data_IF_812696681988
#
_entry.id   IF_812696681988
#
_cell.length_a   1.000
_cell.length_b   1.000
_cell.length_c   1.000
_cell.angle_alpha   90.00
_cell.angle_beta   90.00
_cell.angle_gamma   90.00
#
_symmetry.space_group_name_H-M   'P 1'
#
loop_
_entity.id
_entity.type
_entity.pdbx_description
1 polymer ?
#
# COMPACT_ATOMS: atom_id res chain seq x y z
N UNK A 1 32.87 63.14 -21.65
CA UNK A 1 33.94 62.39 -22.54
C UNK A 1 32.58 61.81 -23.58
N UNK A 2 33.52 61.98 -24.71
CA UNK A 2 32.60 60.80 -26.04
C UNK A 2 31.97 59.94 -25.28
N UNK A 3 30.42 59.68 -25.69
CA UNK A 3 29.65 58.39 -25.65
C UNK A 3 30.26 57.36 -26.04
N UNK A 4 31.71 57.17 -25.53
CA UNK A 4 32.36 55.68 -26.28
C UNK A 4 31.93 54.49 -25.46
N UNK A 5 31.06 53.81 -25.42
CA UNK A 5 30.44 52.54 -24.50
C UNK A 5 31.47 52.15 -24.29
N UNK A 6 32.68 51.71 -25.10
CA UNK A 6 34.09 50.77 -24.76
C UNK A 6 34.80 51.80 -23.61
N UNK A 7 34.83 53.00 -23.74
CA UNK A 7 35.71 53.48 -22.77
C UNK A 7 34.80 53.87 -21.43
N UNK A 8 33.84 53.90 -21.59
CA UNK A 8 32.60 53.69 -20.50
C UNK A 8 32.36 52.22 -19.61
N UNK A 9 33.05 50.97 -20.02
CA UNK A 9 33.08 49.62 -20.06
C UNK A 9 34.63 49.19 -19.38
N UNK A 10 35.32 50.15 -19.87
CA UNK A 10 36.88 50.12 -19.37
C UNK A 10 37.13 50.91 -17.70
N UNK A 11 36.25 51.96 -17.82
CA UNK A 11 36.41 52.96 -16.79
C UNK A 11 35.29 52.70 -15.33
N UNK A 12 34.43 51.76 -16.11
CA UNK A 12 33.54 51.36 -14.91
C UNK A 12 34.10 49.97 -13.95
N UNK A 13 34.79 49.62 -14.34
CA UNK A 13 35.53 48.32 -13.50
C UNK A 13 36.74 49.07 -12.12
N UNK A 14 36.71 48.59 -11.13
CA UNK A 14 37.31 48.80 -9.68
C UNK A 14 38.92 49.02 -10.18
N UNK A 15 39.45 48.47 -11.06
CA UNK A 15 40.55 48.45 -11.50
C UNK A 15 41.62 48.96 -13.19
N UNK A 16 42.19 50.26 -13.16
CA UNK A 16 42.69 50.29 -14.31
C UNK A 16 44.07 49.90 -14.22
N UNK A 17 44.61 49.47 -15.19
CA UNK A 17 45.92 48.86 -15.80
C UNK A 17 46.70 49.55 -16.95
N UNK A 18 47.56 49.05 -17.22
CA UNK A 18 48.43 49.44 -18.33
C UNK A 18 47.93 49.36 -19.34
N UNK A 19 47.56 48.20 -19.97
CA UNK A 19 46.61 47.64 -20.85
C UNK A 19 45.13 48.84 -21.23
N UNK A 20 44.58 49.13 -20.01
CA UNK A 20 43.38 49.74 -20.61
C UNK A 20 43.68 51.04 -20.74
N UNK A 21 44.79 51.87 -20.36
CA UNK A 21 45.35 52.86 -20.64
C UNK A 21 45.42 52.71 -22.19
N UNK A 22 46.59 52.07 -22.51
CA UNK A 22 47.00 52.17 -23.71
C UNK A 22 45.98 51.74 -24.93
N UNK A 23 44.72 50.96 -24.61
CA UNK A 23 43.24 50.90 -24.78
C UNK A 23 42.15 51.69 -25.55
N UNK A 24 42.18 52.97 -24.22
CA UNK A 24 41.73 54.36 -24.33
C UNK A 24 42.39 55.07 -24.93
N UNK A 25 43.94 55.05 -25.47
CA UNK A 25 44.80 55.68 -26.04
C UNK A 25 44.17 55.55 -27.53
N UNK A 26 44.28 53.91 -27.95
CA UNK A 26 43.90 53.35 -28.97
C UNK A 26 42.51 54.05 -29.33
N UNK A 27 41.08 53.80 -28.73
CA UNK A 27 40.20 54.54 -29.43
C UNK A 27 40.00 55.90 -29.06
N UNK A 28 40.90 56.57 -28.24
CA UNK A 28 40.76 57.90 -28.92
C UNK A 28 41.44 58.82 -29.79
N UNK A 29 42.53 57.75 -30.79
CA UNK A 29 43.43 57.90 -32.03
C UNK A 29 42.43 57.41 -32.95
N UNK A 30 41.34 56.51 -32.49
CA UNK A 30 40.24 56.79 -34.17
C UNK A 30 39.45 57.66 -33.61
N UNK A 31 38.63 58.26 -32.81
CA UNK A 31 37.64 58.76 -32.77
C UNK A 31 38.03 60.42 -32.99
N UNK A 32 39.58 60.74 -32.64
CA UNK A 32 39.75 62.29 -32.25
C UNK A 32 41.00 62.56 -34.01
N UNK A 33 40.98 61.70 -34.99
CA UNK A 33 41.74 61.64 -35.78
C UNK A 33 41.86 63.22 -37.09
N UNK A 34 40.60 64.15 -36.61
CA UNK A 34 40.81 65.80 -36.85
C UNK A 34 41.48 66.47 -35.56
N UNK A 35 41.86 66.24 -35.16
CA UNK A 35 42.61 66.83 -33.97
C UNK A 35 44.29 67.18 -33.82
N UNK A 36 44.43 66.89 -35.32
CA UNK A 36 46.25 67.24 -34.87
C UNK A 36 46.16 68.64 -35.43
N UNK A 37 47.19 69.23 -34.72
CA UNK A 37 47.68 70.65 -34.90
C UNK A 37 49.25 70.52 -35.84
N UNK A 38 49.55 71.85 -36.68
CA UNK A 38 49.84 71.80 -37.80
C UNK A 38 51.61 71.18 -37.55
N UNK A 39 52.09 71.01 -36.31
CA UNK A 39 52.96 69.90 -36.09
C UNK A 39 52.87 68.09 -36.08
N UNK A 40 51.49 67.72 -36.25
CA UNK A 40 51.49 66.43 -36.11
C UNK A 40 51.22 65.82 -34.71
N UNK A 41 51.13 66.99 -33.65
CA UNK A 41 50.45 67.03 -32.28
C UNK A 41 49.18 66.98 -31.91
N UNK A 42 48.83 66.14 -31.15
CA UNK A 42 47.37 65.98 -30.84
C UNK A 42 47.39 67.57 -30.45
N UNK A 43 45.85 67.91 -30.02
CA UNK A 43 45.26 69.57 -29.92
C UNK A 43 44.23 69.18 -27.95
N UNK A 44 43.96 67.76 -28.41
CA UNK A 44 43.09 67.60 -27.22
C UNK A 44 43.73 67.50 -26.29
N UNK A 45 43.24 67.82 -24.76
CA UNK A 45 43.99 67.41 -23.52
C UNK A 45 43.64 66.61 -23.17
N UNK A 46 42.65 65.44 -23.62
CA UNK A 46 42.06 64.06 -23.26
C UNK A 46 43.48 63.37 -23.50
N UNK A 47 43.49 63.42 -24.76
CA UNK A 47 44.31 62.27 -25.29
C UNK A 47 45.94 62.87 -25.02
N UNK A 48 46.38 63.74 -24.20
CA UNK A 48 47.56 64.28 -24.32
C UNK A 48 47.87 63.59 -22.40
N UNK A 49 46.73 63.71 -21.87
CA UNK A 49 46.67 63.14 -20.28
C UNK A 49 46.94 61.56 -20.92
N UNK A 50 45.82 60.91 -21.52
CA UNK A 50 46.03 59.69 -21.45
C UNK A 50 47.35 59.23 -21.93
N UNK A 51 47.75 60.10 -22.88
CA UNK A 51 49.00 59.70 -23.37
C UNK A 51 50.69 59.81 -22.50
N UNK A 52 50.39 60.83 -21.25
CA UNK A 52 51.10 60.90 -20.15
C UNK A 52 51.07 60.25 -19.41
N UNK A 53 49.89 59.25 -19.06
CA UNK A 53 49.74 58.33 -18.07
C UNK A 53 50.06 57.07 -19.02
N UNK A 54 50.36 57.03 -20.01
CA UNK A 54 51.22 55.42 -20.51
C UNK A 54 52.32 55.98 -20.61
N UNK A 55 52.97 57.03 -20.80
CA UNK A 55 54.54 57.42 -20.73
C UNK A 55 55.18 57.22 -19.39
N UNK A 56 54.34 57.64 -18.35
CA UNK A 56 54.49 57.65 -16.84
C UNK A 56 54.33 55.96 -16.80
N UNK A 57 53.71 55.51 -17.40
CA UNK A 57 53.67 53.70 -17.09
C UNK A 57 54.92 53.32 -17.84
N UNK A 58 55.44 53.33 -18.76
CA UNK A 58 56.56 53.06 -19.75
C UNK A 58 58.22 53.37 -19.02
N UNK A 59 58.12 54.75 -18.39
CA UNK A 59 58.77 54.89 -17.42
C UNK A 59 59.33 54.28 -16.92
N UNK A 60 60.62 53.68 -16.47
CA UNK A 60 61.22 52.81 -15.23
C UNK A 60 60.59 51.39 -15.18
N UNK A 61 59.56 51.05 -16.49
CA UNK A 61 58.99 49.86 -16.50
C UNK A 61 57.74 49.38 -15.71
N UNK A 62 57.56 50.43 -15.24
CA UNK A 62 56.29 50.17 -13.81
C UNK A 62 55.40 49.45 -14.45
N UNK A 63 54.80 49.56 -15.89
CA UNK A 63 53.72 48.65 -15.89
C UNK A 63 54.25 47.16 -15.88
N UNK A 64 54.94 46.56 -16.06
CA UNK A 64 55.65 45.23 -15.73
C UNK A 64 55.39 44.98 -14.39
N UNK A 65 55.79 45.48 -13.34
CA UNK A 65 55.92 45.48 -12.12
C UNK A 65 54.30 45.61 -11.45
N UNK A 66 53.14 46.09 -12.20
CA UNK A 66 52.04 45.95 -11.95
C UNK A 66 51.48 44.47 -12.82
N UNK A 67 52.18 44.52 -13.42
CA UNK A 67 51.83 43.18 -14.38
C UNK A 67 51.95 41.76 -14.16
N UNK A 68 53.27 42.19 -13.41
CA UNK A 68 54.03 40.82 -12.62
C UNK A 68 53.13 40.19 -11.15
N UNK A 69 52.27 41.39 -10.81
CA UNK A 69 51.88 41.73 -9.79
C UNK A 69 50.45 41.14 -9.34
N UNK A 70 49.75 41.25 -10.89
CA UNK A 70 48.58 41.35 -11.34
C UNK A 70 48.53 39.67 -11.58
N UNK A 71 49.04 39.12 -12.30
CA UNK A 71 49.67 37.86 -12.64
C UNK A 71 49.53 36.82 -11.72
N UNK A 72 50.45 37.18 -10.48
CA UNK A 72 50.60 36.51 -9.31
C UNK A 72 49.55 36.57 -8.63
N UNK A 73 48.76 37.13 -8.62
CA UNK A 73 47.33 37.50 -8.01
C UNK A 73 46.34 36.60 -8.35
N UNK A 74 46.29 36.52 -9.41
CA UNK A 74 45.37 35.71 -10.16
C UNK A 74 45.91 34.33 -10.11
N UNK A 75 47.37 33.66 -10.68
CA UNK A 75 47.52 32.27 -10.34
C UNK A 75 47.86 31.88 -9.04
N UNK A 76 48.00 32.67 -8.24
CA UNK A 76 48.36 32.09 -6.71
C UNK A 76 47.17 32.34 -6.03
N UNK A 77 46.16 33.36 -6.11
CA UNK A 77 44.74 32.91 -5.61
C UNK A 77 43.60 33.66 -6.00
N UNK A 78 43.31 34.51 -7.04
CA UNK A 78 41.61 34.12 -7.71
C UNK A 78 41.55 32.99 -8.24
N UNK A 79 42.82 32.14 -9.79
CA UNK A 79 42.42 31.31 -10.07
C UNK A 79 42.32 29.96 -8.94
N UNK A 80 42.94 29.59 -7.78
CA UNK A 80 42.40 28.40 -6.69
C UNK A 80 40.85 29.21 -6.65
N UNK A 81 40.95 30.19 -6.45
CA UNK A 81 39.70 30.27 -5.13
C UNK A 81 38.21 30.32 -6.25
N UNK A 82 38.66 30.75 -7.25
CA UNK A 82 36.94 30.28 -8.66
C UNK A 82 37.29 28.71 -8.64
N UNK A 83 38.11 28.28 -8.42
CA UNK A 83 38.29 26.90 -8.55
C UNK A 83 37.31 25.92 -7.68
N UNK A 84 37.94 26.64 -6.44
CA UNK A 84 37.25 26.11 -4.90
C UNK A 84 35.91 26.27 -5.41
N UNK A 85 35.14 27.84 -5.73
CA UNK A 85 34.25 27.51 -5.70
C UNK A 85 33.19 27.09 -6.83
N UNK A 86 33.82 27.13 -8.03
CA UNK A 86 33.04 26.11 -8.69
C UNK A 86 33.00 24.17 -8.58
N UNK A 87 34.23 23.76 -7.63
CA UNK A 87 33.85 22.53 -7.17
C UNK A 87 32.94 22.19 -5.72
N UNK A 88 32.67 23.87 -5.24
CA UNK A 88 31.74 23.34 -4.03
C UNK A 88 29.92 23.62 -5.19
N UNK A 89 29.69 24.40 -6.23
CA UNK A 89 28.61 24.77 -6.80
C UNK A 89 28.36 23.51 -7.59
N UNK A 90 29.44 22.29 -8.44
CA UNK A 90 29.22 21.83 -8.36
C UNK A 90 28.61 20.14 -7.91
N UNK A 91 29.26 20.74 -6.55
CA UNK A 91 28.60 19.41 -5.20
C UNK A 91 27.43 19.47 -5.51
N UNK A 92 26.61 20.89 -5.17
CA UNK A 92 25.71 21.73 -4.86
C UNK A 92 24.89 21.04 -5.86
N UNK A 93 25.45 20.94 -7.13
CA UNK A 93 24.08 20.78 -7.73
C UNK A 93 23.97 19.33 -8.34
N UNK A 94 25.12 18.24 -7.77
CA UNK A 94 25.11 17.13 -7.75
C UNK A 94 23.69 16.89 -6.59
N UNK A 95 23.70 17.12 -5.17
CA UNK A 95 23.24 16.85 -4.47
C UNK A 95 21.76 17.07 -4.57
N UNK A 96 21.40 19.01 -5.17
CA UNK A 96 20.33 19.03 -5.46
C UNK A 96 19.38 18.11 -6.57
N UNK A 97 20.30 17.55 -7.51
CA UNK A 97 19.74 16.50 -8.61
C UNK A 97 19.06 15.64 -7.94
N UNK A 98 20.14 14.99 -7.01
CA UNK A 98 19.63 13.58 -6.81
C UNK A 98 18.61 13.84 -5.42
N UNK A 99 18.28 14.81 -4.62
CA UNK A 99 17.32 14.94 -3.82
C UNK A 99 15.85 15.14 -4.31
N UNK A 100 16.15 16.41 -6.13
CA UNK A 100 14.93 16.07 -7.30
C UNK A 100 14.45 14.80 -6.91
N UNK A 101 15.44 13.53 -7.31
CA UNK A 101 15.03 12.32 -7.99
C UNK A 101 13.99 11.69 -7.00
N UNK A 102 14.51 11.74 -5.82
CA UNK A 102 14.07 11.13 -4.37
C UNK A 102 12.92 12.43 -3.98
N UNK A 103 12.72 13.45 -4.16
CA UNK A 103 11.18 13.96 -4.15
C UNK A 103 10.24 13.58 -5.13
N UNK A 104 10.39 12.93 -6.68
CA UNK A 104 9.71 12.63 -7.42
C UNK A 104 9.40 11.31 -7.28
N UNK A 105 10.39 10.78 -6.49
CA UNK A 105 10.04 9.01 -6.68
C UNK A 105 8.98 8.76 -5.30
N UNK A 106 9.21 9.40 -3.87
CA UNK A 106 8.61 9.62 -2.70
C UNK A 106 6.79 10.24 -3.70
N UNK A 107 7.04 11.47 -4.27
CA UNK A 107 5.30 11.98 -4.55
C UNK A 107 4.70 10.61 -4.97
N UNK A 108 5.36 9.49 -6.27
CA UNK A 108 5.27 8.73 -6.97
C UNK A 108 4.42 8.05 -6.14
N UNK A 109 5.34 7.16 -5.31
CA UNK A 109 5.05 6.23 -3.94
C UNK A 109 4.02 6.72 -3.68
N UNK A 110 3.67 7.79 -2.95
CA UNK A 110 2.50 8.11 -2.01
C UNK A 110 1.36 8.50 -3.32
N UNK A 111 1.30 8.83 -4.48
CA UNK A 111 -0.14 8.87 -5.47
C UNK A 111 -0.10 7.63 -5.96
N UNK A 112 0.71 6.31 -5.83
CA UNK A 112 0.44 4.76 -5.66
C UNK A 112 -0.42 4.66 -4.53
N UNK A 113 0.30 4.71 -3.41
CA UNK A 113 -0.88 4.37 -2.52
C UNK A 113 -1.88 5.23 -2.24
N UNK A 114 -2.07 6.09 -2.24
CA UNK A 114 -3.31 7.13 -2.62
C UNK A 114 -4.67 6.35 -3.40
N UNK A 115 -3.83 5.74 -5.07
CA UNK A 115 -5.29 5.10 -5.57
C UNK A 115 -5.25 4.08 -4.94
N UNK A 116 -4.08 3.05 -4.61
CA UNK A 116 -4.22 1.95 -4.13
C UNK A 116 -5.21 1.53 -2.68
N UNK A 117 -5.05 2.95 -2.29
CA UNK A 117 -6.44 3.09 -0.59
C UNK A 117 -8.14 3.16 -1.74
N UNK A 118 -7.52 3.90 -2.69
CA UNK A 118 -8.72 4.39 -3.54
C UNK A 118 -9.51 3.20 -4.45
N UNK A 119 -9.11 1.80 -4.66
CA UNK A 119 -9.39 1.07 -4.99
C UNK A 119 -9.87 -0.06 -3.98
N UNK A 120 -9.56 0.14 -2.95
CA UNK A 120 -9.80 -0.55 -1.86
C UNK A 120 -11.32 -0.61 -1.46
N UNK A 121 -11.46 0.88 -1.08
CA UNK A 121 -12.90 1.79 -0.90
C UNK A 121 -13.70 1.18 -2.49
N UNK A 122 -13.16 0.77 -3.78
CA UNK A 122 -14.21 1.17 -5.24
C UNK A 122 -14.07 2.42 -5.55
N UNK A 123 -13.61 3.43 -5.15
CA UNK A 123 -13.78 4.83 -5.75
C UNK A 123 -12.74 5.70 -6.43
N UNK A 124 -13.00 6.19 -7.56
CA UNK A 124 -11.81 7.10 -8.60
C UNK A 124 -10.84 7.69 -7.77
N UNK A 125 -11.26 8.18 -6.67
CA UNK A 125 -10.19 8.83 -6.00
C UNK A 125 -10.33 10.29 -6.47
N UNK A 126 -11.37 10.62 -7.38
CA UNK A 126 -11.51 12.62 -7.86
C UNK A 126 -12.15 13.34 -6.92
N UNK A 127 -13.50 12.70 -6.30
CA UNK A 127 -13.79 13.50 -5.00
C UNK A 127 -14.01 12.39 -3.81
N UNK A 128 -12.98 12.26 -2.92
CA UNK A 128 -13.08 11.09 -1.96
C UNK A 128 -14.61 11.86 -1.43
N UNK A 129 -14.69 12.61 -0.61
CA UNK A 129 -15.94 12.98 -0.25
C UNK A 129 -17.40 12.46 -0.39
N UNK A 130 -17.41 13.36 -1.60
CA UNK A 130 -18.73 12.79 -2.59
C UNK A 130 -18.66 11.28 -2.89
N UNK A 131 -17.82 10.44 -3.31
CA UNK A 131 -17.56 9.07 -4.12
C UNK A 131 -17.60 8.39 -2.39
N UNK A 132 -17.16 8.41 -1.30
CA UNK A 132 -17.31 7.73 -0.21
C UNK A 132 -18.93 8.19 -0.12
N UNK A 133 -19.31 8.93 0.29
CA UNK A 133 -21.12 9.35 0.40
C UNK A 133 -22.33 8.61 -0.50
N UNK A 134 -21.63 8.52 -1.37
CA UNK A 134 -22.27 7.57 -2.86
C UNK A 134 -22.43 6.25 -2.18
N UNK A 135 -21.26 5.65 -1.46
CA UNK A 135 -21.21 3.95 -1.14
C UNK A 135 -22.17 4.12 0.24
N UNK A 136 -22.17 4.96 0.94
CA UNK A 136 -23.00 4.84 2.07
C UNK A 136 -24.79 5.25 1.78
N UNK A 137 -25.44 5.94 0.85
CA UNK A 137 -26.46 5.97 0.01
C UNK A 137 -26.76 4.83 -0.41
N UNK A 138 -26.04 3.82 -1.08
CA UNK A 138 -26.12 2.49 -1.63
C UNK A 138 -26.18 1.84 -0.35
N UNK A 139 -25.59 1.88 0.90
CA UNK A 139 -25.64 1.05 1.83
C UNK A 139 -27.12 0.56 2.38
N UNK A 140 -28.28 0.78 2.23
CA UNK A 140 -29.18 0.41 2.67
C UNK A 140 -30.04 -1.00 1.73
N UNK A 141 -30.01 -0.48 0.33
CA UNK A 141 -30.25 -1.39 -0.71
C UNK A 141 -29.29 -3.09 -0.28
N UNK A 142 -27.84 -2.70 -0.19
CA UNK A 142 -27.08 -3.81 -0.11
C UNK A 142 -27.33 -5.08 0.81
N UNK A 143 -27.94 -3.49 2.05
CA UNK A 143 -28.49 -4.21 3.59
C UNK A 143 -29.89 -5.20 3.10
N UNK A 144 -30.74 -4.85 2.29
CA UNK A 144 -32.02 -5.04 2.08
C UNK A 144 -31.84 -6.16 1.23
N UNK A 145 -30.71 -6.68 -0.15
CA UNK A 145 -30.32 -7.63 -0.34
C UNK A 145 -30.01 -8.92 0.22
N UNK A 146 -28.81 -8.21 1.41
CA UNK A 146 -28.73 -9.17 2.05
C UNK A 146 -29.69 -10.01 2.75
N UNK A 147 -30.39 -9.03 3.49
CA UNK A 147 -31.66 -9.71 4.40
C UNK A 147 -32.57 -10.50 3.86
N UNK A 148 -32.65 -10.32 2.12
CA UNK A 148 -33.43 -11.00 1.11
C UNK A 148 -32.40 -12.51 0.98
N UNK A 149 -31.01 -12.31 0.95
CA UNK A 149 -30.73 -13.67 0.47
C UNK A 149 -30.70 -14.06 1.59
N UNK A 150 -30.72 -14.00 2.97
CA UNK A 150 -30.79 -14.89 4.50
C UNK A 150 -32.02 -15.91 4.00
N UNK A 151 -33.13 -15.98 3.13
CA UNK A 151 -34.20 -17.17 3.00
C UNK A 151 -33.06 -18.08 2.25
N UNK A 152 -32.11 -17.94 1.27
CA UNK A 152 -31.46 -19.27 0.81
C UNK A 152 -30.80 -19.88 1.90
N UNK A 153 -30.41 -19.46 2.86
CA UNK A 153 -30.69 -20.45 4.43
C UNK A 153 -31.21 -21.13 4.76
N UNK A 154 -31.98 -21.17 4.38
CA UNK A 154 -33.90 -22.30 5.05
C UNK A 154 -33.24 -23.63 5.70
N UNK A 155 -33.02 -24.24 4.68
CA UNK A 155 -32.57 -25.55 4.68
C UNK A 155 -31.64 -25.76 5.62
N UNK A 156 -30.66 -25.03 5.68
CA UNK A 156 -29.14 -25.23 6.76
C UNK A 156 -29.77 -24.56 8.09
N UNK A 157 -30.83 -23.50 8.38
CA UNK A 157 -31.28 -23.62 9.44
C UNK A 157 -31.74 -24.40 10.29
N UNK A 158 -32.91 -25.09 8.93
CA UNK A 158 -33.97 -26.36 9.45
C UNK A 158 -32.92 -27.34 9.94
N UNK A 159 -31.79 -27.80 9.13
CA UNK A 159 -30.81 -28.79 9.37
C UNK A 159 -30.51 -28.41 11.21
N UNK A 160 -29.62 -27.64 10.93
CA UNK A 160 -29.37 -27.04 12.51
C UNK A 160 -30.00 -26.94 13.80
N UNK A 161 -31.56 -27.12 13.27
CA UNK A 161 -32.68 -26.84 14.61
C UNK A 161 -32.47 -28.58 14.35
N UNK A 162 -32.55 -29.17 13.99
CA UNK A 162 -32.59 -30.86 13.59
C UNK A 162 -31.68 -31.65 14.55
N UNK A 163 -30.51 -31.27 13.98
CA UNK A 163 -29.29 -31.14 14.54
C UNK A 163 -29.17 -30.93 16.00
N UNK A 164 -29.77 -29.91 16.68
CA UNK A 164 -29.28 -28.98 17.98
C UNK A 164 -30.81 -30.29 18.57
N UNK A 165 -31.64 -30.62 18.02
CA UNK A 165 -32.70 -31.05 19.24
C UNK A 165 -32.16 -32.71 18.95
N UNK A 166 -31.69 -33.00 18.32
CA UNK A 166 -31.28 -34.51 17.76
C UNK A 166 -29.96 -34.97 19.03
N UNK A 167 -28.90 -34.02 18.97
CA UNK A 167 -27.65 -34.00 19.47
C UNK A 167 -27.77 -33.72 21.02
N UNK A 168 -28.44 -32.27 21.50
CA UNK A 168 -28.76 -31.43 22.99
C UNK A 168 -29.43 -31.87 23.53
N UNK A 169 -30.99 -32.25 22.75
CA UNK A 169 -32.48 -32.50 23.37
C UNK A 169 -32.91 -30.82 23.27
N UNK A 170 -32.03 -29.91 22.70
CA UNK A 170 -32.35 -28.58 22.80
C UNK A 170 -34.10 -28.42 22.09
N UNK A 171 -34.72 -27.10 23.12
CA UNK A 171 -36.19 -27.37 22.84
C UNK A 171 -36.30 -26.02 22.62
N UNK A 172 -35.71 -24.72 22.78
CA UNK A 172 -35.35 -23.62 22.29
C UNK A 172 -35.18 -22.65 21.13
N UNK A 173 -35.78 -21.89 20.46
CA UNK A 173 -35.57 -21.19 19.44
C UNK A 173 -33.85 -21.08 18.99
N UNK A 174 -32.91 -21.42 18.09
CA UNK A 174 -31.92 -21.86 17.65
C UNK A 174 -31.95 -20.44 16.79
N UNK A 175 -30.73 -19.82 16.07
CA UNK A 175 -30.49 -18.97 15.36
C UNK A 175 -31.56 -17.83 15.58
N UNK A 176 -32.11 -17.28 16.69
CA UNK A 176 -32.76 -16.33 16.41
C UNK A 176 -33.33 -14.80 15.73
N UNK A 177 -31.82 -14.15 15.41
CA UNK A 177 -31.56 -12.94 14.75
C UNK A 177 -32.24 -14.03 13.01
N UNK A 178 -31.05 -14.73 12.71
CA UNK A 178 -31.14 -14.97 11.33
C UNK A 178 -32.41 -16.29 11.17
N UNK A 179 -33.53 -16.54 12.08
CA UNK A 179 -34.89 -17.12 11.66
C UNK A 179 -35.72 -15.88 11.65
N UNK A 180 -35.42 -14.43 12.29
CA UNK A 180 -36.56 -13.20 12.07
C UNK A 180 -36.02 -12.47 10.84
N UNK A 181 -34.69 -12.73 10.48
CA UNK A 181 -34.33 -11.84 9.37
C UNK A 181 -34.90 -12.91 7.73
N UNK A 182 -34.77 -13.93 7.73
CA UNK A 182 -35.76 -15.44 6.91
C UNK A 182 -37.03 -14.82 6.74
N UNK A 183 -37.69 -14.60 7.89
CA UNK A 183 -39.24 -14.65 7.75
C UNK A 183 -39.51 -12.84 7.53
N UNK A 184 -38.78 -12.00 7.85
CA UNK A 184 -39.38 -10.63 7.73
C UNK A 184 -38.31 -9.76 6.61
N UNK A 185 -36.93 -10.30 6.57
CA UNK A 185 -36.17 -9.47 6.13
C UNK A 185 -35.15 -8.59 6.70
N UNK A 186 -34.60 -7.66 5.97
CA UNK A 186 -34.15 -6.53 6.51
C UNK A 186 -35.13 -5.02 7.68
N UNK A 187 -36.08 -5.93 8.57
CA UNK A 187 -36.80 -5.13 8.85
C UNK A 187 -36.17 -4.10 10.12
N UNK A 188 -36.62 -3.27 10.68
CA UNK A 188 -36.73 -2.42 11.71
C UNK A 188 -36.56 -2.72 12.86
N UNK A 189 -35.26 -2.40 13.65
CA UNK A 189 -35.15 -2.94 15.02
C UNK A 189 -36.20 -3.08 15.96
N UNK A 190 -36.85 -1.97 15.82
CA UNK A 190 -38.60 -1.66 16.19
C UNK A 190 -39.29 -3.51 16.23
N UNK A 191 -39.87 -3.51 15.05
CA UNK A 191 -40.13 -4.24 14.63
C UNK A 191 -39.82 -6.11 15.20
N UNK A 192 -38.37 -6.14 15.52
CA UNK A 192 -37.78 -7.26 16.22
C UNK A 192 -37.81 -6.81 17.49
N UNK A 193 -37.85 -5.99 18.26
CA UNK A 193 -38.05 -5.84 19.73
C UNK A 193 -39.08 -6.28 20.48
N UNK A 194 -40.43 -5.27 19.15
CA UNK A 194 -41.48 -5.56 19.61
C UNK A 194 -42.70 -6.80 19.51
N UNK A 195 -42.12 -6.92 17.86
CA UNK A 195 -43.04 -7.97 17.07
C UNK A 195 -43.76 -7.33 16.34
N UNK A 196 -43.90 -5.60 16.11
CA UNK A 196 -44.94 -5.31 15.86
C UNK A 196 -44.41 -4.52 14.81
N UNK A 197 -45.27 -3.94 13.21
CA UNK A 197 -44.51 -3.07 12.47
C UNK A 197 -44.48 -1.76 12.56
N UNK A 198 -43.35 -0.66 12.65
CA UNK A 198 -43.98 0.74 13.62
C UNK A 198 -44.64 1.25 12.18
N UNK A 199 -45.75 2.18 12.88
CA UNK A 199 -46.42 3.43 11.96
C UNK A 199 -45.86 4.30 11.29
N UNK A 200 -44.79 4.45 11.92
CA UNK A 200 -43.71 6.16 12.02
C UNK A 200 -42.58 5.93 11.79
N UNK A 201 -41.70 5.86 11.27
CA UNK A 201 -40.45 5.27 10.95
C UNK A 201 -39.29 7.17 10.76
N UNK A 202 -38.57 7.73 12.29
CA UNK A 202 -38.09 8.75 12.27
C UNK A 202 -36.70 8.26 12.16
N UNK A 203 -35.72 8.37 11.25
CA UNK A 203 -34.35 8.13 10.68
C UNK A 203 -34.10 9.45 11.07
N UNK A 204 -32.36 9.24 11.44
CA UNK A 204 -31.88 10.31 11.71
C UNK A 204 -30.98 10.88 10.43
N UNK A 205 -31.23 12.22 10.54
CA UNK A 205 -30.75 13.00 9.12
C UNK A 205 -28.97 13.13 8.76
N UNK A 206 -28.55 12.37 7.81
CA UNK A 206 -27.13 12.39 7.41
C UNK A 206 -26.86 13.67 6.84
N UNK A 207 -26.35 15.02 7.44
CA UNK A 207 -26.28 16.00 6.54
C UNK A 207 -24.63 15.82 5.34
N UNK A 208 -25.21 16.30 4.35
CA UNK A 208 -24.86 15.93 2.73
C UNK A 208 -23.48 17.32 3.47
N UNK A 209 -22.24 16.29 3.07
CA UNK A 209 -21.26 17.25 2.76
C UNK A 209 -20.97 18.24 1.49
N UNK A 210 -20.75 19.13 2.46
CA UNK A 210 -20.41 20.78 1.73
C UNK A 210 -19.79 20.45 0.18
N UNK A 211 -20.05 20.68 -1.12
CA UNK A 211 -19.17 20.48 -2.24
C UNK A 211 -18.08 21.85 -1.78
N UNK A 212 -16.92 20.67 -1.69
CA UNK A 212 -15.13 21.25 -1.57
C UNK A 212 -14.85 21.75 -2.94
N UNK A 213 -15.40 23.17 -2.69
CA UNK A 213 -14.60 23.86 -4.46
C UNK A 213 -13.27 23.45 -4.12
N UNK A 214 -12.90 23.47 -4.98
CA UNK A 214 -11.13 23.04 -5.25
C UNK A 214 -10.49 24.58 -5.34
N UNK A 215 -10.54 25.09 -4.26
CA UNK A 215 -9.65 26.06 -3.66
C UNK A 215 -8.80 25.67 -4.56
N UNK A 216 -7.81 26.37 -5.58
CA UNK A 216 -6.45 26.26 -5.76
C UNK A 216 -5.78 26.00 -4.95
N UNK A 217 -5.37 24.95 -5.00
CA UNK A 217 -4.19 24.52 -3.70
C UNK A 217 -3.16 24.79 -4.36
N UNK A 218 -2.47 26.12 -4.64
CA UNK A 218 -1.44 26.79 -4.69
C UNK A 218 -0.87 26.84 -3.26
N UNK A 219 0.28 25.49 -2.84
CA UNK A 219 0.76 25.57 -1.64
C UNK A 219 1.63 27.09 -1.83
N UNK A 220 1.36 28.00 -1.02
CA UNK A 220 2.21 29.23 -0.61
C UNK A 220 3.54 28.88 -0.26
N UNK A 221 4.49 29.01 -1.48
CA UNK A 221 6.13 28.71 -1.18
C UNK A 221 6.81 29.75 -0.59
N UNK A 222 6.08 31.12 -0.07
CA UNK A 222 6.73 32.20 0.38
C UNK A 222 7.35 32.87 -0.66
N UNK A 223 7.07 33.86 -0.46
CA UNK A 223 7.77 35.25 -1.52
C UNK A 223 9.54 34.89 -1.13
N UNK A 224 10.40 34.08 -2.02
CA UNK A 224 11.87 34.37 -2.08
C UNK A 224 12.16 35.74 -2.37
N UNK A 225 11.86 36.38 -1.23
CA UNK A 225 12.71 37.32 -1.08
C UNK A 225 13.51 38.28 -2.10
N UNK A 226 12.56 38.43 -3.24
CA UNK A 226 13.68 39.73 -3.77
C UNK A 226 13.21 41.13 -3.10
N UNK A 227 14.45 41.59 -2.62
CA UNK A 227 14.46 42.80 -2.17
C UNK A 227 15.57 44.01 -3.15
N UNK A 228 14.19 43.99 -3.91
CA UNK A 228 13.67 45.18 -5.06
C UNK A 228 14.47 46.79 -4.24
N UNK A 229 15.62 46.59 -3.92
CA UNK A 229 16.46 48.04 -3.21
C UNK A 229 17.16 48.29 -4.25
N UNK A 230 17.26 48.51 -5.55
CA UNK A 230 17.96 49.57 -6.77
C UNK A 230 18.34 50.91 -5.78
N UNK A 231 19.56 50.40 -5.25
CA UNK A 231 20.56 51.75 -5.03
C UNK A 231 22.14 51.12 -4.74
N UNK A 232 22.93 51.60 -5.59
CA UNK A 232 23.64 51.26 -6.18
C UNK A 232 24.70 50.45 -5.02
N UNK A 233 25.17 49.40 -4.93
CA UNK A 233 26.25 48.66 -3.71
C UNK A 233 27.41 48.22 -4.61
N UNK A 234 28.66 49.30 -4.75
CA UNK A 234 29.79 49.03 -4.72
C UNK A 234 30.79 47.82 -4.68
N UNK A 235 30.91 47.07 -5.72
CA UNK A 235 31.87 45.74 -5.47
C UNK A 235 32.71 45.53 -5.23
N UNK A 236 33.23 46.44 -4.10
CA UNK A 236 34.53 45.73 -2.94
C UNK A 236 34.27 44.76 -2.36
N UNK A 237 35.04 43.44 -3.20
CA UNK A 237 35.46 42.24 -2.21
C UNK A 237 35.71 42.91 -1.18
N UNK A 238 35.21 43.07 0.04
CA UNK A 238 35.98 42.54 1.45
C UNK A 238 35.53 40.80 1.55
N UNK A 239 36.58 39.89 1.76
CA UNK A 239 36.59 38.88 1.90
C UNK A 239 36.40 39.11 3.94
N UNK A 240 35.26 38.85 4.16
CA UNK A 240 34.58 38.78 5.90
C UNK A 240 34.60 37.29 5.35
N UNK A 241 35.91 36.64 6.30
CA UNK A 241 35.86 35.34 6.92
C UNK A 241 34.63 35.06 8.18
N UNK A 242 33.49 34.90 7.58
CA UNK A 242 32.16 34.97 8.36
C UNK A 242 30.71 34.70 7.92
N UNK A 243 30.49 34.45 6.36
CA UNK A 243 29.32 34.29 6.56
C UNK A 243 29.25 32.88 6.42
N UNK A 244 28.93 32.35 7.98
CA UNK A 244 28.55 30.67 7.74
C UNK A 244 27.02 30.60 7.27
N UNK A 245 27.16 29.66 5.93
CA UNK A 245 26.35 28.73 5.66
C UNK A 245 26.19 27.88 5.83
N UNK A 246 27.07 27.75 7.17
CA UNK A 246 26.20 26.51 7.79
C UNK A 246 24.27 26.78 7.67
N UNK A 247 23.70 26.10 6.81
CA UNK A 247 22.87 24.99 7.34
C UNK A 247 22.92 24.53 8.69
N UNK A 248 23.17 24.87 10.27
CA UNK A 248 22.95 25.02 11.45
C UNK A 248 21.99 23.32 11.38
N UNK A 249 22.30 22.29 10.70
CA UNK A 249 22.08 21.11 11.95
C UNK A 249 22.55 21.42 13.16
N UNK A 250 21.16 22.08 13.52
CA UNK A 250 21.26 21.64 15.15
C UNK A 250 20.82 20.59 14.98
N UNK A 251 21.75 19.57 15.87
CA UNK A 251 21.49 18.48 16.60
C UNK A 251 20.61 18.16 17.05
N UNK A 252 19.06 18.86 17.25
CA UNK A 252 18.07 18.35 17.92
C UNK A 252 18.09 17.09 17.53
N UNK A 253 17.84 16.18 18.89
CA UNK A 253 17.24 14.91 18.83
C UNK A 253 16.16 14.94 18.28
N UNK A 254 16.02 14.67 16.39
CA UNK A 254 15.08 13.70 16.07
C UNK A 254 14.77 12.62 16.47
N UNK A 255 14.08 12.87 17.46
CA UNK A 255 13.01 12.30 18.41
C UNK A 255 12.14 11.42 16.64
N UNK A 256 12.24 10.41 16.53
CA UNK A 256 11.84 9.89 15.11
C UNK A 256 10.57 10.47 15.21
N UNK A 257 9.81 11.31 14.46
CA UNK A 257 9.10 11.57 14.12
C UNK A 257 8.74 10.90 12.84
N UNK A 258 8.97 9.07 12.87
CA UNK A 258 8.21 8.82 11.99
C UNK A 258 6.52 8.72 12.44
N UNK A 259 5.96 9.60 11.44
CA UNK A 259 4.59 9.38 11.20
C UNK A 259 4.08 8.40 11.20
N UNK A 260 3.92 7.16 12.88
CA UNK A 260 3.65 6.36 13.05
C UNK A 260 1.95 5.93 12.52
N UNK A 261 1.66 5.28 11.49
CA UNK A 261 0.36 4.59 11.47
C UNK A 261 0.41 3.52 12.11
N UNK A 262 0.83 3.14 12.74
CA UNK A 262 0.59 1.64 13.70
C UNK A 262 -0.18 2.29 14.77
N UNK A 263 -1.18 1.66 15.03
CA UNK A 263 -1.75 1.46 16.43
C UNK A 263 -2.34 2.34 17.54
N UNK A 264 -3.24 3.22 17.21
CA UNK A 264 -3.78 3.93 17.85
C UNK A 264 -4.81 2.97 19.05
N UNK A 265 -4.07 2.71 20.09
CA UNK A 265 -4.78 2.16 20.96
C UNK A 265 -6.33 3.12 20.86
N UNK A 266 -7.36 2.42 21.23
CA UNK A 266 -8.18 2.81 21.32
C UNK A 266 -8.46 3.75 22.83
N UNK A 267 -8.62 4.93 23.05
CA UNK A 267 -9.21 5.42 24.48
C UNK A 267 -10.13 4.75 25.02
N UNK A 268 -9.65 4.19 26.36
CA UNK A 268 -11.25 3.95 27.11
C UNK A 268 -12.15 4.83 26.61
N UNK A 269 -12.86 4.83 25.58
CA UNK A 269 -14.42 5.45 25.86
C UNK A 269 -15.44 4.60 26.83
N UNK A 270 -15.11 4.76 27.95
CA UNK A 270 -16.33 4.58 29.09
C UNK A 270 -17.72 5.22 28.20
N UNK A 271 -17.79 4.48 27.13
CA UNK A 271 -19.35 4.02 27.14
C UNK A 271 -20.27 3.83 28.10
N UNK A 272 -20.68 4.72 29.10
CA UNK A 272 -22.01 5.08 29.74
C UNK A 272 -23.21 4.52 29.10
N UNK A 273 -23.28 3.34 29.04
CA UNK A 273 -24.64 2.94 28.48
C UNK A 273 -25.63 3.57 29.39
N UNK A 274 -25.70 4.67 29.03
CA UNK A 274 -27.17 5.31 29.74
C UNK A 274 -28.28 4.59 28.62
N UNK A 275 -28.85 3.87 29.26
CA UNK A 275 -30.25 3.10 29.08
C UNK A 275 -31.67 4.15 29.20
N UNK A 276 -30.81 4.54 27.65
CA UNK A 276 -32.34 5.60 27.04
C UNK A 276 -33.72 4.79 26.90
N UNK A 277 -34.40 4.68 27.92
CA UNK A 277 -35.58 4.33 27.94
C UNK A 277 -35.73 5.60 27.82
N UNK A 278 -36.08 5.84 26.34
CA UNK A 278 -36.88 6.72 25.77
C UNK A 278 -38.70 6.14 25.78
N UNK A 279 -39.38 6.96 26.85
CA UNK A 279 -40.91 7.10 26.44
C UNK A 279 -41.02 7.41 25.07
N UNK A 280 -41.15 6.74 24.38
CA UNK A 280 -41.61 6.54 22.90
C UNK A 280 -42.88 6.04 22.80
N UNK A 281 -43.84 6.97 22.04
CA UNK A 281 -45.44 6.44 22.04
C UNK A 281 -45.42 5.14 20.98
N UNK A 282 -46.08 3.96 21.73
CA UNK A 282 -46.32 2.86 20.58
C UNK A 282 -46.69 2.99 19.37
N UNK A 283 -46.18 2.11 18.93
CA UNK A 283 -45.81 2.28 16.99
C UNK A 283 -44.71 3.52 16.46
N UNK A 284 -43.75 4.03 17.31
CA UNK A 284 -43.19 5.21 16.35
C UNK A 284 -41.65 4.85 17.01
N UNK A 285 -40.83 4.48 15.67
CA UNK A 285 -40.03 3.86 15.25
C UNK A 285 -38.80 4.87 15.82
N UNK A 286 -37.57 5.30 16.71
CA UNK A 286 -36.71 6.59 17.02
C UNK A 286 -35.84 5.92 17.08
N UNK A 287 -34.43 6.72 16.93
CA UNK A 287 -33.06 6.34 17.61
C UNK A 287 -32.73 5.25 17.32
N UNK A 288 -32.37 4.41 17.90
CA UNK A 288 -31.64 3.08 17.74
C UNK A 288 -33.04 2.30 17.04
N UNK A 289 -34.27 2.07 17.40
CA UNK A 289 -35.18 1.95 16.88
C UNK A 289 -35.66 1.82 15.54
N UNK A 290 -35.07 3.44 14.84
CA UNK A 290 -35.50 3.61 13.52
C UNK A 290 -34.67 2.51 12.29
N UNK A 291 -33.06 2.70 13.02
CA UNK A 291 -32.50 1.73 11.95
C UNK A 291 -33.10 0.15 11.98
N UNK A 292 -32.77 0.02 10.42
CA UNK A 292 -32.60 -1.47 10.33
C UNK A 292 -32.08 -2.65 11.22
N UNK A 293 -32.33 -3.92 11.36
CA UNK A 293 -31.83 -5.22 12.17
C UNK A 293 -30.51 -5.00 11.65
N UNK A 294 -30.26 -5.20 10.53
CA UNK A 294 -29.04 -4.95 9.75
C UNK A 294 -28.14 -3.66 9.83
N UNK A 295 -28.63 -2.79 10.10
CA UNK A 295 -28.05 -1.53 10.36
C UNK A 295 -27.50 -1.13 11.61
N UNK A 296 -28.17 -1.82 12.72
CA UNK A 296 -28.43 -1.43 14.17
C UNK A 296 -26.88 -2.60 14.61
N UNK A 297 -25.59 -1.92 14.75
CA UNK A 297 -24.83 -2.75 15.07
C UNK A 297 -24.59 -3.87 16.32
N UNK A 298 -25.96 -3.91 16.81
CA UNK A 298 -26.24 -5.14 18.08
C UNK A 298 -26.57 -6.08 17.62
N UNK A 299 -27.50 -5.59 16.56
CA UNK A 299 -28.84 -6.89 16.00
C UNK A 299 -27.70 -7.24 14.58
N UNK A 300 -26.89 -6.35 13.70
CA UNK A 300 -26.02 -6.93 12.86
C UNK A 300 -25.01 -8.19 13.42
N UNK A 301 -24.18 -7.31 14.26
CA UNK A 301 -23.36 -8.45 15.72
C UNK A 301 -23.61 -9.96 15.42
N UNK A 302 -24.77 -9.80 16.31
CA UNK A 302 -25.70 -11.24 16.19
C UNK A 302 -26.10 -11.71 15.11
N UNK A 303 -26.72 -11.11 13.95
CA UNK A 303 -26.54 -11.72 12.83
C UNK A 303 -25.81 -12.45 12.26
N UNK A 304 -24.23 -11.59 12.33
CA UNK A 304 -22.84 -12.03 11.61
C UNK A 304 -22.37 -13.43 12.70
N UNK A 305 -22.75 -13.50 13.59
CA UNK A 305 -22.56 -14.92 14.96
C UNK A 305 -23.14 -15.76 14.22
N UNK A 306 -24.50 -15.76 14.34
CA UNK A 306 -24.91 -16.84 13.72
C UNK A 306 -24.91 -17.48 12.56
N UNK A 307 -24.63 -16.44 11.71
CA UNK A 307 -24.26 -16.67 10.32
C UNK A 307 -22.76 -17.56 10.29
N UNK A 308 -21.78 -16.98 11.43
CA UNK A 308 -20.83 -17.58 11.32
C UNK A 308 -20.82 -19.41 11.97
N UNK A 309 -21.79 -19.32 12.81
CA UNK A 309 -21.79 -20.62 13.44
C UNK A 309 -22.87 -21.71 12.38
N UNK A 310 -23.02 -21.09 11.88
CA UNK A 310 -24.36 -22.06 10.83
C UNK A 310 -22.57 -22.50 9.40
N UNK A 311 -21.69 -21.52 9.10
CA UNK A 311 -20.96 -21.77 8.31
C UNK A 311 -20.34 -22.82 8.67
N UNK A 312 -19.23 -22.49 9.92
CA UNK A 312 -18.78 -23.62 10.87
C UNK A 312 -19.30 -25.07 10.97
N UNK A 313 -20.43 -24.92 11.45
CA UNK A 313 -21.27 -26.51 11.47
C UNK A 313 -21.75 -27.06 9.83
N UNK A 314 -21.76 -26.17 9.30
CA UNK A 314 -21.68 -26.88 7.85
C UNK A 314 -20.39 -27.09 6.95
N UNK A 315 -18.99 -26.07 7.44
CA UNK A 315 -17.74 -26.81 7.11
C UNK A 315 -17.59 -28.26 7.85
N UNK A 316 -17.87 -28.26 9.36
CA UNK A 316 -17.52 -29.26 9.86
C UNK A 316 -18.13 -30.62 9.95
N UNK A 317 -19.43 -30.36 9.41
CA UNK A 317 -20.16 -31.63 8.51
C UNK A 317 -19.64 -32.22 7.39
N UNK A 318 -19.03 -31.03 5.91
CA UNK A 318 -18.38 -31.61 5.15
C UNK A 318 -17.34 -31.84 4.98
N UNK A 319 -16.17 -32.09 6.23
CA UNK A 319 -15.23 -32.43 7.02
C UNK A 319 -14.80 -34.05 7.23
N UNK A 320 -16.45 -34.00 7.98
CA UNK A 320 -16.67 -35.33 8.44
C UNK A 320 -17.33 -36.42 7.84
N UNK A 321 -18.05 -36.04 6.97
CA UNK A 321 -18.55 -37.02 5.92
C UNK A 321 -16.87 -36.92 4.38
N UNK A 322 -16.14 -36.27 4.25
CA UNK A 322 -14.99 -36.58 3.84
C UNK A 322 -14.53 -37.85 4.18
N UNK A 323 -14.29 -37.59 5.84
CA UNK A 323 -13.31 -38.56 6.82
C UNK A 323 -14.08 -39.92 6.81
N UNK A 324 -15.39 -40.13 6.42
CA UNK A 324 -15.91 -40.94 6.85
C UNK A 324 -15.99 -41.84 5.45
N UNK A 325 -16.24 -40.91 4.08
CA UNK A 325 -15.74 -41.88 2.44
C UNK A 325 -14.46 -42.34 2.48
N UNK A 326 -13.78 -41.16 3.17
CA UNK A 326 -11.76 -41.97 3.68
C UNK A 326 -11.81 -43.17 4.04
N UNK A 327 -12.35 -43.67 4.76
CA UNK A 327 -12.64 -44.26 5.97
C UNK A 327 -13.00 -46.00 5.35
N UNK A 328 -14.08 -45.59 4.45
CA UNK A 328 -15.11 -46.32 3.60
C UNK A 328 -14.52 -47.24 2.42
N UNK A 329 -13.66 -46.10 1.92
CA UNK A 329 -12.48 -46.23 0.99
C UNK A 329 -11.25 -47.61 1.27
N UNK A 330 -10.52 -47.00 2.46
CA UNK A 330 -9.68 -47.78 3.26
C UNK A 330 -10.15 -49.12 3.89
N UNK A 331 -11.32 -49.57 4.47
CA UNK A 331 -12.65 -50.87 4.24
C UNK A 331 -12.45 -51.71 3.23
N UNK A 332 -13.13 -50.94 1.84
CA UNK A 332 -13.47 -51.57 0.79
C UNK A 332 -11.88 -52.56 0.56
N UNK A 333 -11.20 -51.59 0.12
CA UNK A 333 -9.70 -51.95 0.00
C UNK A 333 -9.41 -53.23 0.65
N UNK A 334 -8.97 -52.91 1.79
CA UNK A 334 -8.88 -54.47 2.96
C UNK A 334 -9.87 -55.49 2.92
N UNK A 335 -11.02 -55.06 2.27
CA UNK A 335 -12.37 -56.62 1.97
C UNK A 335 -11.55 -57.37 0.67
N UNK A 336 -10.92 -55.88 -0.23
CA UNK A 336 -10.19 -56.92 -1.79
C UNK A 336 -9.00 -57.73 -1.47
N UNK A 337 -8.58 -57.27 -0.38
CA UNK A 337 -7.11 -57.35 -0.04
C UNK A 337 -7.86 -59.01 0.78
N UNK A 338 -8.57 -58.98 1.64
CA UNK A 338 -8.87 -60.55 2.51
C UNK A 338 -9.59 -61.20 1.46
N UNK A 339 -10.56 -60.95 0.42
CA UNK A 339 -10.97 -61.70 -0.23
C UNK A 339 -10.02 -62.48 -1.73
N UNK A 340 -8.64 -61.99 -1.87
CA UNK A 340 -7.71 -62.12 -2.55
C UNK A 340 -7.14 -63.58 -1.71
N UNK A 341 -6.58 -63.25 -0.49
CA UNK A 341 -6.15 -64.06 0.72
C UNK A 341 -7.25 -65.70 0.45
N UNK A 342 -8.38 -65.30 0.67
CA UNK A 342 -9.27 -66.17 0.67
C UNK A 342 -9.03 -67.35 -0.56
N UNK A 343 -9.23 -66.48 -1.45
CA UNK A 343 -9.29 -67.10 -2.97
C UNK A 343 -7.82 -67.82 -2.95
N UNK A 344 -6.52 -67.18 -2.23
CA UNK A 344 -5.71 -68.14 -3.20
C UNK A 344 -5.59 -68.92 -1.75
N UNK A 345 -5.98 -69.12 -0.73
CA UNK A 345 -5.97 -70.01 0.01
C UNK A 345 -6.99 -71.31 -0.46
N UNK A 346 -8.26 -70.66 -0.85
CA UNK A 346 -8.83 -72.06 -1.58
C UNK A 346 -8.11 -72.84 -2.68
N UNK A 347 -7.53 -72.00 -3.62
CA UNK A 347 -6.55 -72.68 -4.66
C UNK A 347 -5.80 -73.00 -4.22
N UNK A 348 -4.98 -73.07 -2.81
CA UNK A 348 -3.97 -74.02 -1.79
C UNK A 348 -4.78 -75.26 -1.69
N UNK A 349 -5.45 -75.18 -1.08
CA UNK A 349 -6.38 -75.99 -1.06
C UNK A 349 -7.38 -77.35 -1.64
N UNK A 350 -7.81 -76.81 -2.39
CA UNK A 350 -8.77 -77.64 -3.47
C UNK A 350 -7.72 -78.54 -4.19
N UNK A 351 -6.53 -78.46 -4.19
CA UNK A 351 -5.82 -79.91 -5.23
C UNK A 351 -5.62 -80.81 -3.99
N UNK A 352 -5.34 -80.27 -2.90
CA UNK A 352 -5.17 -81.25 -1.49
C UNK A 352 -6.22 -82.11 -0.95
N UNK A 353 -7.66 -81.35 -1.03
CA UNK A 353 -8.68 -82.22 -1.06
C UNK A 353 -8.78 -83.44 -1.90
N UNK A 354 -8.51 -83.25 -2.75
CA UNK A 354 -9.11 -83.53 -4.07
C UNK A 354 -7.95 -84.62 -4.06
N UNK A 355 -6.75 -84.68 -3.70
CA UNK A 355 -5.32 -85.44 -3.49
C UNK A 355 -6.05 -86.76 -2.71
N UNK A 356 -6.69 -85.83 -1.34
CA UNK A 356 -6.93 -86.57 0.07
C UNK A 356 -8.30 -87.57 -0.27
N UNK A 357 -9.19 -86.98 -1.54
CA UNK A 357 -10.32 -87.97 -1.80
C UNK A 357 -9.61 -89.08 -2.84
N UNK A 358 -8.99 -88.72 -3.47
CA UNK A 358 -8.29 -89.67 -4.74
C UNK A 358 -7.61 -90.84 -3.72
N UNK A 359 -6.82 -90.32 -2.23
CA UNK A 359 -5.82 -91.36 -1.78
C UNK A 359 -6.99 -92.52 -0.95
N UNK A 360 -8.08 -91.86 -0.47
CA UNK A 360 -9.19 -92.11 0.72
C UNK A 360 -9.85 -92.98 -0.35
N UNK A 361 -10.33 -92.64 -1.39
CA UNK A 361 -10.81 -93.98 -2.42
C UNK A 361 -9.80 -94.90 -2.62
N UNK A 362 -8.66 -95.20 -2.77
CA UNK A 362 -7.87 -96.37 -2.65
C UNK A 362 -7.83 -96.72 -1.88
N UNK A 363 -7.36 -96.27 -0.79
CA UNK A 363 -7.62 -96.98 0.82
C UNK A 363 -9.25 -97.51 0.66
N UNK A 364 -9.46 -97.12 0.40
CA UNK A 364 -11.38 -97.77 0.52
C UNK A 364 -11.00 -99.24 0.04
N UNK A 365 -10.48 -98.93 -1.35
CA UNK A 365 -10.71 -100.23 -2.16
C UNK A 365 -9.64 -101.16 -1.46
N UNK A 366 -8.49 -100.95 -1.23
CA UNK A 366 -7.46 -101.59 -0.13
C UNK A 366 -7.93 -102.39 0.91
N UNK A 367 -9.10 -101.62 1.50
CA UNK A 367 -9.73 -102.26 2.66
C UNK A 367 -10.29 -103.22 2.17
N UNK A 368 -11.41 -102.70 1.53
CA UNK A 368 -12.54 -103.84 0.58
C UNK A 368 -11.85 -104.89 -0.07
N UNK A 369 -10.56 -104.99 -0.49
CA UNK A 369 -10.37 -106.06 -1.21
C UNK A 369 -9.62 -107.19 -0.26
N UNK A 370 -8.98 -106.60 0.43
CA UNK A 370 -8.44 -107.41 1.70
C UNK A 370 -9.67 -107.97 2.97
N UNK A 371 -10.93 -107.67 3.15
CA UNK A 371 -12.21 -107.78 3.89
C UNK A 371 -12.67 -108.90 2.83
N UNK A 372 -12.78 -108.38 1.16
CA UNK A 372 -13.38 -109.71 0.69
C UNK A 372 -12.65 -111.05 0.69
N UNK A 373 -11.37 -110.86 0.78
CA UNK A 373 -10.53 -112.36 0.85
C UNK A 373 -10.80 -113.03 2.12
N UNK A 374 -11.24 -112.76 3.02
CA UNK A 374 -11.75 -113.54 3.99
C UNK A 374 -13.32 -114.26 3.81
N UNK A 375 -14.01 -113.42 2.84
CA UNK A 375 -15.47 -114.49 2.54
C UNK A 375 -15.67 -114.46 1.43
N UNK A 376 -15.27 -116.35 1.42
CA UNK A 376 -15.33 -116.87 0.31
C UNK A 376 -16.64 -116.70 -0.87
N UNK A 377 -15.59 -116.17 -1.78
CA UNK A 377 -15.78 -115.13 -3.03
C UNK A 377 -17.80 -114.47 -2.89
N UNK A 378 -17.24 -113.43 -1.71
CA UNK A 378 -18.47 -112.27 -1.67
C UNK A 378 -17.83 -111.15 -1.41
N UNK A 379 -17.93 -110.16 -2.38
CA UNK A 379 -17.30 -109.18 -2.12
C UNK A 379 -17.85 -107.92 -1.14
N UNK A 380 -17.17 -107.45 -0.56
CA UNK A 380 -17.24 -106.56 0.45
C UNK A 380 -17.06 -104.63 0.10
N UNK A 381 -18.34 -103.73 0.48
CA UNK A 381 -18.46 -102.73 0.03
C UNK A 381 -17.83 -101.82 1.18
N UNK A 382 -17.63 -100.42 1.17
CA UNK A 382 -17.44 -99.41 2.36
C UNK A 382 -18.43 -98.64 2.33
N UNK A 383 -19.49 -98.24 3.12
CA UNK A 383 -19.83 -96.84 2.29
C UNK A 383 -19.65 -95.76 3.58
N UNK A 384 -19.95 -94.73 3.36
CA UNK A 384 -20.24 -93.47 4.01
C UNK A 384 -18.75 -92.51 4.13
N UNK A 385 -17.25 -93.41 3.31
CA UNK A 385 -15.96 -92.62 3.29
C UNK A 385 -15.97 -91.98 2.00
N UNK A 386 -16.80 -90.78 2.12
CA UNK A 386 -16.58 -89.26 1.06
C UNK A 386 -16.11 -88.27 1.73
N UNK A 387 -14.42 -87.76 1.35
CA UNK A 387 -14.60 -86.03 1.93
C UNK A 387 -14.88 -85.58 0.71
#
# INVERSE_FOLDING_TARGET
MPENEEIKALLSGSYIHYFHCIRIVEILRKTEVSSKNIFGRYSSQRMKDWQEIVTLYEADSVYLAELASLLSRNVSYEGPALRKQIAKAQQLQQELSRREVECQSSAADLRERYYNACKQYGITGENVARELQALVKDLPAVLDEVGRDAAKLEEQIQLYTAFTNFVCEWSESVLPMLTFVLNRGNATFYEWRTGKVPTVVERPVVEEAPLETVADGAIDWGDFGTSSDAQGLNHGIQVEEGIDWGISLESGDAAASGIDWGDSEPAPIEIEVVDAGTDCPDGVARGEDALSILENPQSRNQFIDELMEICGACNRNAQTKLKQAEILVLKSAAMVEKRQETLDEQSRLEPRVDLLAGCTKELQKLIEADISKRYHNRPVNLMGVNI
#
